data_IF_103425495369
#
_entry.id   IF_103425495369
#
_cell.length_a   1.000
_cell.length_b   1.000
_cell.length_c   1.000
_cell.angle_alpha   90.00
_cell.angle_beta   90.00
_cell.angle_gamma   90.00
#
_symmetry.space_group_name_H-M   'P 1'
#
loop_
_entity.id
_entity.type
_entity.pdbx_description
1 polymer ?
#
# COMPACT_ATOMS: atom_id res chain seq x y z
N UNK A 1 17.99 9.07 11.59
CA UNK A 1 17.02 10.22 12.03
C UNK A 1 16.26 10.69 11.21
N UNK A 2 15.23 10.34 10.24
CA UNK A 2 14.36 10.68 10.23
C UNK A 2 13.94 12.56 10.55
N UNK A 3 14.28 13.64 9.22
CA UNK A 3 14.73 14.89 9.78
C UNK A 3 12.82 15.67 9.51
N UNK A 4 11.91 15.91 10.57
CA UNK A 4 10.92 16.49 10.71
C UNK A 4 11.07 17.74 9.65
N UNK A 5 10.28 17.45 8.44
CA UNK A 5 10.16 18.50 7.92
C UNK A 5 8.77 20.16 8.22
N UNK A 6 9.53 20.68 8.40
CA UNK A 6 8.76 22.00 9.17
C UNK A 6 7.57 22.18 8.10
N UNK A 7 6.44 22.08 8.40
CA UNK A 7 4.94 22.06 7.48
C UNK A 7 4.66 23.98 7.62
N UNK A 8 5.18 24.26 6.56
CA UNK A 8 5.24 26.05 6.10
C UNK A 8 3.39 26.12 5.77
N UNK A 9 2.81 27.28 6.32
CA UNK A 9 1.55 27.93 6.29
C UNK A 9 1.81 28.84 5.76
N UNK A 10 0.45 29.21 4.50
CA UNK A 10 0.94 30.16 3.81
C UNK A 10 0.49 31.64 5.10
N UNK A 11 1.02 33.00 4.79
CA UNK A 11 0.81 34.24 5.42
C UNK A 11 -0.89 34.80 4.90
N UNK A 12 -1.57 35.51 5.57
CA UNK A 12 -2.70 36.33 5.42
C UNK A 12 -2.41 36.85 3.77
N UNK A 13 -0.93 37.67 3.31
CA UNK A 13 -1.14 38.17 2.27
C UNK A 13 -0.88 36.67 1.23
N UNK A 14 -0.45 35.92 1.16
CA UNK A 14 -0.73 34.84 0.20
C UNK A 14 -1.54 34.13 0.09
N UNK A 15 -2.63 33.97 1.21
CA UNK A 15 -3.85 33.46 0.97
C UNK A 15 -4.95 34.52 0.14
N UNK A 16 -4.90 35.72 0.47
CA UNK A 16 -5.38 36.70 -0.56
C UNK A 16 -5.12 36.88 -1.87
N UNK A 17 -4.17 36.50 -2.25
CA UNK A 17 -3.59 36.65 -3.66
C UNK A 17 -3.88 35.06 -4.48
N UNK A 18 -3.91 33.96 -3.45
CA UNK A 18 -4.43 32.68 -4.08
C UNK A 18 -5.78 32.74 -4.39
N UNK A 19 -6.88 33.46 -3.27
CA UNK A 19 -8.56 33.85 -3.24
C UNK A 19 -8.84 34.92 -4.72
N UNK A 20 -7.65 35.89 -4.91
CA UNK A 20 -7.77 36.58 -6.13
C UNK A 20 -7.94 35.92 -7.05
N UNK A 21 -6.83 34.85 -7.51
CA UNK A 21 -5.91 34.06 -8.99
C UNK A 21 -7.76 33.66 -8.79
N UNK A 22 -8.37 32.63 -7.84
CA UNK A 22 -9.46 31.70 -8.05
C UNK A 22 -10.64 32.09 -8.30
N UNK A 23 -10.89 33.99 -7.65
CA UNK A 23 -11.96 34.98 -8.28
C UNK A 23 -11.87 35.03 -9.58
N UNK A 24 -10.42 35.05 -10.31
CA UNK A 24 -10.32 36.33 -11.85
C UNK A 24 -10.35 34.74 -12.55
N UNK A 25 -10.88 33.31 -12.49
CA UNK A 25 -10.55 31.81 -13.10
C UNK A 25 -11.98 31.48 -13.03
N UNK A 26 -12.47 31.80 -14.40
CA UNK A 26 -13.79 30.87 -14.78
C UNK A 26 -13.95 29.66 -14.84
N UNK A 27 -13.02 28.92 -14.54
CA UNK A 27 -13.04 27.28 -14.77
C UNK A 27 -12.73 26.75 -12.90
N UNK A 28 -12.35 27.65 -12.07
CA UNK A 28 -12.13 27.61 -11.11
C UNK A 28 -13.50 27.19 -10.24
N UNK A 29 -13.08 25.73 -9.53
CA UNK A 29 -15.19 25.34 -8.54
C UNK A 29 -13.67 25.29 -7.65
N UNK A 30 -14.54 25.97 -6.56
CA UNK A 30 -14.17 25.56 -5.21
C UNK A 30 -15.80 24.95 -4.57
N UNK A 31 -14.97 23.51 -3.87
CA UNK A 31 -15.40 23.00 -3.37
C UNK A 31 -16.13 23.23 -1.79
N UNK A 32 -17.97 23.28 -2.26
CA UNK A 32 -18.61 23.40 -0.50
C UNK A 32 -18.04 22.36 0.51
N UNK A 33 -18.51 22.74 1.50
CA UNK A 33 -18.21 22.07 2.51
C UNK A 33 -19.00 20.17 2.48
N UNK A 34 -20.24 20.88 1.99
CA UNK A 34 -21.08 19.42 1.68
C UNK A 34 -20.09 18.81 0.57
N UNK A 35 -19.96 19.45 -0.24
CA UNK A 35 -19.57 19.10 -1.05
C UNK A 35 -18.52 17.74 -0.83
N UNK A 36 -17.59 18.50 0.22
CA UNK A 36 -16.31 17.66 0.87
C UNK A 36 -16.54 16.55 1.48
N UNK A 37 -17.99 16.79 2.29
CA UNK A 37 -18.67 15.39 2.33
C UNK A 37 -19.33 14.56 2.61
N UNK A 38 -19.27 14.81 1.17
CA UNK A 38 -20.16 13.69 0.24
C UNK A 38 -19.23 12.89 -0.52
N UNK A 39 -17.42 13.50 -0.37
CA UNK A 39 -16.85 12.57 -1.37
C UNK A 39 -16.19 11.47 -0.08
N UNK A 40 -16.20 10.74 -1.45
CA UNK A 40 -15.22 9.15 -0.43
C UNK A 40 -13.75 9.57 -0.72
N UNK A 41 -13.48 9.05 0.72
CA UNK A 41 -12.34 9.38 1.30
C UNK A 41 -10.69 8.73 0.63
N UNK A 42 -10.01 9.15 0.01
CA UNK A 42 -9.09 9.52 -1.04
C UNK A 42 -8.28 7.52 -0.54
N UNK A 43 -8.41 7.53 0.64
CA UNK A 43 -7.33 6.35 1.37
C UNK A 43 -8.07 4.71 0.65
N UNK A 44 -9.84 5.01 1.24
CA UNK A 44 -10.38 3.75 0.39
C UNK A 44 -11.02 4.15 -0.82
N UNK A 45 -10.88 4.86 -1.84
CA UNK A 45 -10.36 4.86 -2.99
C UNK A 45 -9.20 4.47 -3.99
N UNK A 46 -8.03 4.77 -3.44
CA UNK A 46 -7.18 3.78 -3.31
C UNK A 46 -7.06 2.57 -3.14
N UNK A 47 -7.71 2.22 -1.48
CA UNK A 47 -7.64 0.24 -1.55
C UNK A 47 -8.77 -0.16 -2.42
N UNK A 48 -9.68 0.65 -2.78
CA UNK A 48 -10.49 -0.05 -3.63
C UNK A 48 -9.75 -0.07 -5.19
N UNK A 49 -9.03 0.76 -5.78
CA UNK A 49 -8.78 0.91 -7.10
C UNK A 49 -7.33 0.84 -6.77
N UNK A 50 -6.38 0.61 -6.26
CA UNK A 50 -4.92 0.56 -6.63
C UNK A 50 -4.43 0.09 -5.16
N UNK A 51 -4.22 -1.45 -5.47
CA UNK A 51 -3.70 -2.54 -4.59
C UNK A 51 -4.41 -3.60 -3.93
N UNK A 52 -3.41 -4.69 -3.52
CA UNK A 52 -4.16 -5.60 -2.67
C UNK A 52 -4.61 -5.05 -1.88
N UNK A 53 -5.71 -5.09 -0.74
CA UNK A 53 -5.85 -5.04 0.42
C UNK A 53 -4.71 -5.93 1.24
N UNK A 54 -4.19 -5.31 2.67
CA UNK A 54 -3.40 -5.24 3.59
C UNK A 54 -4.17 -6.96 4.01
N UNK A 55 -3.27 -7.93 3.76
CA UNK A 55 -3.17 -9.43 4.51
C UNK A 55 -3.31 -9.36 6.21
N UNK A 56 -4.29 -9.64 6.33
CA UNK A 56 -4.47 -9.84 8.41
C UNK A 56 -2.84 -10.38 8.93
N UNK A 57 -2.59 -11.78 8.35
CA UNK A 57 -1.48 -12.30 8.60
C UNK A 57 -0.78 -12.25 7.04
N UNK A 58 0.20 -11.63 6.93
CA UNK A 58 0.85 -11.86 6.11
C UNK A 58 1.79 -12.95 6.34
N UNK A 59 2.85 -13.54 4.62
CA UNK A 59 3.87 -14.06 4.87
C UNK A 59 5.27 -13.34 5.28
N UNK A 60 6.15 -13.77 6.43
CA UNK A 60 7.27 -13.62 7.24
C UNK A 60 8.39 -13.73 6.45
N UNK A 61 8.90 -12.82 5.74
CA UNK A 61 10.19 -12.79 5.30
C UNK A 61 11.29 -13.02 6.21
N UNK A 62 11.75 -14.22 5.82
CA UNK A 62 12.76 -14.66 6.73
C UNK A 62 14.23 -15.05 5.62
N UNK A 63 15.10 -15.01 6.29
CA UNK A 63 16.75 -15.08 5.35
C UNK A 63 16.94 -16.49 5.88
N UNK A 64 16.82 -17.76 5.01
CA UNK A 64 16.76 -19.59 5.27
C UNK A 64 17.80 -19.89 4.29
N UNK A 65 18.99 -20.71 4.49
CA UNK A 65 19.61 -21.78 3.75
C UNK A 65 18.53 -23.04 4.01
N UNK A 66 18.86 -23.31 2.52
CA UNK A 66 18.36 -24.49 1.70
C UNK A 66 19.76 -25.18 1.00
N UNK A 67 18.91 -26.64 1.42
CA UNK A 67 19.94 -27.68 0.39
C UNK A 67 19.48 -26.80 -1.35
N UNK A 68 20.78 -27.01 -2.11
CA UNK A 68 21.00 -27.00 -3.29
C UNK A 68 20.16 -27.52 -4.04
N UNK A 69 19.62 -28.91 -4.35
CA UNK A 69 19.20 -30.04 -4.56
C UNK A 69 17.43 -29.00 -4.22
N UNK A 70 16.99 -29.51 -3.45
CA UNK A 70 15.77 -28.82 -2.83
C UNK A 70 15.16 -28.00 -3.52
N UNK A 71 16.19 -26.68 -3.79
CA UNK A 71 15.48 -25.67 -4.40
C UNK A 71 15.74 -25.45 -6.28
N UNK A 72 16.68 -26.72 -6.20
CA UNK A 72 16.11 -27.28 -8.10
C UNK A 72 15.57 -28.05 -8.13
N UNK A 73 14.78 -28.96 -7.38
CA UNK A 73 13.81 -29.31 -7.42
C UNK A 73 12.35 -28.48 -7.13
N UNK A 74 12.14 -27.97 -6.61
CA UNK A 74 11.15 -26.82 -6.64
C UNK A 74 10.96 -25.70 -7.56
N UNK A 75 12.08 -25.54 -8.18
CA UNK A 75 12.20 -24.54 -8.74
C UNK A 75 11.86 -24.93 -10.43
N UNK A 76 12.51 -26.36 -10.31
CA UNK A 76 12.35 -27.16 -12.09
C UNK A 76 10.18 -27.20 -12.25
N UNK A 77 9.67 -27.14 -11.49
CA UNK A 77 8.32 -27.16 -11.62
C UNK A 77 7.76 -25.95 -12.00
N UNK A 78 8.79 -24.61 -12.25
CA UNK A 78 7.91 -23.57 -12.96
C UNK A 78 7.49 -22.34 -11.75
N UNK A 79 6.69 -21.82 -12.34
CA UNK A 79 5.89 -20.40 -11.62
C UNK A 79 5.32 -21.13 -10.71
N UNK A 80 5.09 -20.52 -9.19
CA UNK A 80 4.38 -20.90 -7.93
C UNK A 80 5.49 -21.85 -7.26
N UNK A 81 6.38 -21.83 -7.71
CA UNK A 81 7.58 -23.01 -6.73
C UNK A 81 7.25 -22.64 -5.41
N UNK A 82 7.67 -21.17 -4.65
CA UNK A 82 7.80 -21.06 -3.51
C UNK A 82 6.42 -21.17 -2.86
N UNK A 83 5.03 -21.09 -3.60
CA UNK A 83 3.95 -21.50 -2.95
C UNK A 83 4.19 -23.17 -2.66
N UNK A 84 4.18 -24.39 -3.56
CA UNK A 84 4.36 -25.41 -3.73
C UNK A 84 5.72 -25.62 -2.44
N UNK A 85 6.66 -25.05 -1.94
CA UNK A 85 7.58 -25.82 -0.73
C UNK A 85 6.82 -25.17 0.49
N UNK A 86 6.09 -24.18 0.55
CA UNK A 86 5.27 -23.54 1.67
C UNK A 86 4.37 -24.77 1.69
N UNK A 87 3.28 -24.77 0.95
CA UNK A 87 2.33 -26.04 1.21
C UNK A 87 2.96 -27.17 1.65
N UNK A 88 4.00 -27.50 1.07
CA UNK A 88 4.99 -28.76 1.54
C UNK A 88 5.59 -28.77 2.90
N UNK A 89 5.75 -27.62 3.71
CA UNK A 89 6.03 -27.37 4.37
C UNK A 89 4.42 -27.49 5.49
N UNK A 90 3.78 -26.86 5.50
CA UNK A 90 1.93 -26.94 6.10
C UNK A 90 2.08 -28.28 6.23
N UNK A 91 1.80 -29.34 4.95
CA UNK A 91 1.46 -30.65 4.98
C UNK A 91 2.21 -31.48 6.08
N UNK A 92 3.90 -31.13 5.78
CA UNK A 92 4.45 -31.90 7.38
C UNK A 92 4.55 -31.59 8.46
N UNK A 93 3.95 -30.31 8.54
CA UNK A 93 3.34 -29.48 10.48
C UNK A 93 2.36 -30.84 10.47
N UNK A 94 1.04 -30.42 9.08
CA UNK A 94 0.09 -31.37 10.31
C UNK A 94 0.23 -33.00 10.07
N UNK A 95 1.04 -33.64 9.45
CA UNK A 95 1.75 -34.92 9.91
C UNK A 95 2.51 -34.96 10.96
N UNK A 96 3.20 -34.48 11.58
CA UNK A 96 4.18 -34.26 12.44
C UNK A 96 3.98 -33.72 13.59
N UNK A 97 2.73 -32.66 14.00
CA UNK A 97 2.07 -31.79 15.06
C UNK A 97 1.39 -33.54 15.59
N UNK A 98 1.03 -33.80 16.97
CA UNK A 98 -0.01 -33.80 17.46
C UNK A 98 -0.57 -32.69 18.20
#
# INVERSE_FOLDING_TARGET
MKKAVKFIRNTPEEEAAIARGIAADPDAHELSDEEIDAMEPFVEVVAKKFGRPKLERPKEQVSIRYDADILAAFRADGPGWQTRMNDALREWLKKHRA
#
